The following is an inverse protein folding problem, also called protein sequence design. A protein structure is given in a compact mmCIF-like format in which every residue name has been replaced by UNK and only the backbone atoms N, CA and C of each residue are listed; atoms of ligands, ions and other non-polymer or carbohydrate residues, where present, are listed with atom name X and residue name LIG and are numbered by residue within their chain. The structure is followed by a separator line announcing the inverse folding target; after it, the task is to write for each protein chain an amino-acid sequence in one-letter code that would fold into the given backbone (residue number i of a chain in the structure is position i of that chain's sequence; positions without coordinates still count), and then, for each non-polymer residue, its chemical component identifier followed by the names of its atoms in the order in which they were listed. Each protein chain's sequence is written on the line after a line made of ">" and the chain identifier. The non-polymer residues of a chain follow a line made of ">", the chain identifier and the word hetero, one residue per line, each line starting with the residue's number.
data_IF_070519414659
#
_entry.id   IF_070519414659
#
_cell.length_a   1.000
_cell.length_b   1.000
_cell.length_c   1.000
_cell.angle_alpha   90.00
_cell.angle_beta   90.00
_cell.angle_gamma   90.00
#
_symmetry.space_group_name_H-M   'P 1'
#
loop_
_entity.id
_entity.type
_entity.pdbx_description
1 polymer ?
#
# COMPACT_ATOMS: atom_id res chain seq x y z
N UNK A 1 -19.18 22.04 7.71
CA UNK A 1 -18.66 23.42 6.96
C UNK A 1 -17.18 23.98 7.39
N UNK A 2 -17.35 24.80 8.49
CA UNK A 2 -16.45 25.79 8.86
C UNK A 2 -14.89 25.08 9.19
N UNK A 3 -14.94 23.45 9.92
CA UNK A 3 -13.91 22.38 9.45
C UNK A 3 -13.18 22.66 8.33
N UNK A 4 -14.13 22.57 7.28
CA UNK A 4 -13.72 22.09 5.29
C UNK A 4 -13.27 23.32 5.06
N UNK A 5 -13.41 24.59 5.18
CA UNK A 5 -12.74 25.75 5.41
C UNK A 5 -11.66 26.29 5.92
N UNK A 6 -11.62 25.71 6.96
CA UNK A 6 -10.59 25.97 8.12
C UNK A 6 -9.20 24.94 7.27
N UNK A 7 -9.70 24.08 6.72
CA UNK A 7 -8.48 22.97 6.59
C UNK A 7 -8.10 23.63 5.44
N UNK A 8 -9.21 23.79 4.32
CA UNK A 8 -8.42 24.57 3.21
C UNK A 8 -7.78 25.68 3.23
N UNK A 9 -8.09 26.50 3.57
CA UNK A 9 -7.59 27.99 3.92
C UNK A 9 -6.01 27.49 4.89
N UNK A 10 -5.85 26.51 5.86
CA UNK A 10 -4.60 25.93 6.47
C UNK A 10 -3.71 25.69 5.34
N UNK A 11 -4.14 24.28 3.99
CA UNK A 11 -4.10 24.09 2.99
C UNK A 11 -2.73 24.88 2.29
N UNK A 12 -3.68 26.69 2.14
CA UNK A 12 -3.18 26.91 1.49
C UNK A 12 -2.07 27.75 2.03
N UNK A 13 -2.30 27.99 3.02
CA UNK A 13 -1.54 28.45 4.00
C UNK A 13 0.06 28.25 4.15
N UNK A 14 0.10 26.46 4.87
CA UNK A 14 0.90 26.06 5.10
C UNK A 14 1.29 25.05 4.38
N UNK A 15 1.70 24.78 3.10
CA UNK A 15 0.83 23.39 2.78
C UNK A 15 2.53 22.62 2.91
N UNK A 16 3.57 23.38 3.78
CA UNK A 16 4.53 22.40 4.22
C UNK A 16 4.62 21.62 5.19
N UNK A 17 3.76 21.50 5.87
CA UNK A 17 3.14 21.17 7.09
C UNK A 17 2.80 19.64 7.02
N UNK A 18 1.64 19.39 6.09
CA UNK A 18 1.04 18.76 5.50
C UNK A 18 2.31 17.08 4.92
N UNK A 19 3.16 17.67 4.43
CA UNK A 19 4.23 16.54 3.83
C UNK A 19 4.85 15.89 4.81
N UNK A 20 5.25 17.47 5.91
CA UNK A 20 5.98 16.58 7.17
C UNK A 20 5.56 15.86 8.01
N UNK A 21 4.01 15.67 7.75
CA UNK A 21 2.89 14.82 8.78
C UNK A 21 3.08 13.70 8.12
N UNK A 22 3.02 13.86 7.06
CA UNK A 22 2.74 12.66 6.17
C UNK A 22 4.47 12.15 6.51
N UNK A 23 5.64 12.46 6.33
CA UNK A 23 6.85 11.52 6.54
C UNK A 23 6.85 11.01 7.95
N UNK A 24 6.25 11.94 8.99
CA UNK A 24 6.44 11.30 10.50
C UNK A 24 5.03 10.41 10.36
N UNK A 25 4.34 9.93 9.69
CA UNK A 25 3.68 9.25 9.69
C UNK A 25 4.38 7.89 9.24
N UNK A 26 5.45 8.10 7.83
CA UNK A 26 5.79 7.20 7.30
C UNK A 26 6.56 6.66 7.94
N UNK A 27 7.31 7.18 8.92
CA UNK A 27 8.55 7.25 9.91
C UNK A 27 8.39 6.17 11.09
N UNK A 28 7.06 6.31 11.56
CA UNK A 28 5.81 6.01 12.86
C UNK A 28 6.01 4.14 12.14
N UNK A 29 4.76 4.20 11.16
CA UNK A 29 4.98 2.95 10.24
C UNK A 29 5.94 2.29 9.82
N UNK A 30 7.17 2.98 9.44
CA UNK A 30 7.83 1.98 9.17
C UNK A 30 8.93 1.24 10.35
N UNK A 31 9.00 2.10 11.33
CA UNK A 31 9.09 1.48 12.83
C UNK A 31 8.23 0.48 13.65
N UNK A 32 7.34 0.51 13.16
CA UNK A 32 6.48 -0.41 13.65
C UNK A 32 6.47 -1.61 12.94
N UNK A 33 6.70 -1.40 11.33
CA UNK A 33 7.16 -2.47 10.38
C UNK A 33 8.78 -3.26 10.99
N UNK A 34 9.49 -2.52 11.22
CA UNK A 34 11.05 -3.36 12.03
C UNK A 34 10.91 -4.05 13.20
N UNK A 35 9.60 -3.16 14.06
CA UNK A 35 9.77 -3.81 15.29
C UNK A 35 8.60 -4.94 15.06
N UNK A 36 7.69 -5.34 14.51
CA UNK A 36 7.29 -6.42 13.90
C UNK A 36 8.20 -7.57 13.47
N UNK A 37 8.90 -6.84 12.42
CA UNK A 37 9.70 -8.16 11.44
C UNK A 37 10.56 -8.79 12.72
N UNK A 38 11.62 -7.85 13.60
CA UNK A 38 12.18 -8.08 15.00
C UNK A 38 11.81 -9.49 15.61
N UNK A 39 10.47 -9.40 16.07
CA UNK A 39 9.96 -10.56 16.24
C UNK A 39 10.23 -11.74 15.90
N UNK A 40 10.62 -12.11 14.17
CA UNK A 40 10.68 -13.45 13.78
C UNK A 40 11.76 -13.89 14.35
N UNK A 41 12.76 -13.16 15.11
CA UNK A 41 13.74 -13.56 15.60
C UNK A 41 13.96 -14.66 16.82
N UNK A 42 12.33 -14.51 17.45
CA UNK A 42 13.07 -15.10 18.71
C UNK A 42 12.51 -16.40 18.62
N UNK A 43 13.46 -17.17 19.42
CA UNK A 43 14.03 -18.10 19.80
C UNK A 43 13.09 -19.61 19.88
N UNK A 44 12.09 -18.92 21.02
CA UNK A 44 11.05 -19.43 21.49
C UNK A 44 9.67 -19.58 20.97
N UNK A 45 9.21 -19.16 20.09
CA UNK A 45 8.40 -19.16 19.55
C UNK A 45 7.88 -20.28 18.99
N UNK A 46 6.57 -20.56 19.41
CA UNK A 46 5.80 -21.92 19.22
C UNK A 46 5.10 -21.79 17.50
N UNK A 47 4.98 -22.98 16.99
CA UNK A 47 4.21 -22.85 15.35
C UNK A 47 3.44 -22.00 15.11
N UNK A 48 2.52 -21.81 16.23
CA UNK A 48 1.39 -21.10 16.51
C UNK A 48 1.78 -19.62 16.72
N UNK A 49 2.16 -19.12 17.85
CA UNK A 49 3.06 -17.87 17.88
C UNK A 49 3.84 -17.29 16.62
N UNK A 50 4.49 -18.54 16.19
CA UNK A 50 5.67 -17.50 14.61
C UNK A 50 4.10 -17.33 13.76
N UNK A 51 3.09 -17.69 13.46
CA UNK A 51 2.35 -17.62 12.51
C UNK A 51 1.46 -16.72 12.50
N UNK A 52 1.08 -16.48 13.83
CA UNK A 52 1.05 -14.72 14.20
C UNK A 52 1.57 -13.82 14.00
N UNK A 53 3.26 -13.75 14.12
CA UNK A 53 4.03 -13.11 13.97
C UNK A 53 3.91 -12.89 12.54
N UNK A 54 4.17 -13.91 11.98
CA UNK A 54 3.93 -13.36 10.34
C UNK A 54 3.14 -12.73 9.51
N UNK A 55 1.61 -12.85 10.45
CA UNK A 55 0.19 -12.10 10.08
C UNK A 55 0.63 -10.81 10.58
N UNK A 56 1.11 -10.49 11.65
CA UNK A 56 1.09 -9.46 12.12
C UNK A 56 2.14 -8.24 11.47
N UNK A 57 3.34 -8.81 10.87
CA UNK A 57 4.43 -8.27 10.16
C UNK A 57 3.82 -8.44 8.45
N UNK A 58 3.21 -9.18 8.27
CA UNK A 58 2.37 -8.93 6.87
C UNK A 58 1.31 -7.61 6.91
N UNK A 59 0.38 -7.59 8.15
CA UNK A 59 -0.26 -6.16 8.29
C UNK A 59 0.46 -5.06 8.06
N UNK A 60 1.60 -5.04 8.96
CA UNK A 60 2.31 -3.98 9.33
C UNK A 60 2.93 -3.04 7.75
N UNK A 61 3.51 -4.43 7.11
CA UNK A 61 4.03 -4.22 5.70
C UNK A 61 2.80 -3.75 4.88
N UNK A 62 1.41 -4.10 4.60
CA UNK A 62 0.68 -3.67 3.82
C UNK A 62 0.42 -2.40 4.52
N UNK A 63 -0.10 -1.99 5.54
CA UNK A 63 -0.17 -0.53 6.05
C UNK A 63 0.80 0.58 5.85
N UNK A 64 2.46 0.18 5.85
CA UNK A 64 3.60 0.98 5.72
C UNK A 64 3.28 1.23 4.18
N UNK A 65 3.16 0.03 3.40
CA UNK A 65 2.78 0.53 1.85
C UNK A 65 2.05 1.92 1.24
N UNK A 66 0.86 1.41 2.13
CA UNK A 66 -0.52 2.25 1.97
C UNK A 66 0.09 3.72 2.48
N UNK A 67 0.73 3.75 3.31
CA UNK A 67 1.06 5.07 3.75
C UNK A 67 2.38 5.83 2.73
N UNK A 68 3.43 4.83 2.76
CA UNK A 68 4.50 5.42 0.88
C UNK A 68 3.40 6.05 -0.14
N UNK A 69 2.64 5.16 -0.76
CA UNK A 69 1.96 5.15 -1.71
C UNK A 69 1.25 6.73 -1.56
N UNK A 70 0.35 7.09 -0.46
CA UNK A 70 0.02 8.53 0.10
C UNK A 70 0.85 9.45 -0.11
N UNK A 71 2.15 9.17 0.69
CA UNK A 71 3.37 9.94 1.07
C UNK A 71 3.80 10.18 -0.97
N UNK A 72 4.04 9.54 -1.73
CA UNK A 72 4.61 9.16 -3.20
C UNK A 72 3.67 10.41 -3.72
N UNK A 73 1.91 10.43 -3.39
CA UNK A 73 1.31 11.15 -3.95
C UNK A 73 1.60 12.34 -4.30
N UNK A 74 1.41 12.68 -2.66
CA UNK A 74 1.81 14.24 -1.96
C UNK A 74 3.12 14.70 -2.66
N UNK A 75 4.10 13.67 -2.47
CA UNK A 75 5.59 14.71 -3.29
C UNK A 75 5.24 14.81 -4.67
N UNK A 76 4.96 14.25 -5.66
CA UNK A 76 4.14 14.12 -6.61
C UNK A 76 3.53 15.30 -7.77
N UNK A 77 2.64 15.55 -6.88
CA UNK A 77 2.03 16.70 -6.49
C UNK A 77 2.40 17.88 -6.49
N UNK A 78 3.23 17.89 -5.31
CA UNK A 78 3.90 19.03 -4.97
C UNK A 78 5.40 18.95 -5.57
N UNK A 79 6.09 18.57 -6.28
CA UNK A 79 7.10 18.53 -7.64
C UNK A 79 6.33 19.49 -8.19
N UNK A 80 4.63 18.83 -9.37
CA UNK A 80 4.52 19.40 -10.08
C UNK A 80 4.21 20.87 -10.12
N UNK A 81 4.09 21.58 -8.63
CA UNK A 81 3.50 23.01 -8.77
C UNK A 81 4.35 23.56 -8.41
N UNK A 82 5.26 23.08 -7.17
CA UNK A 82 6.41 24.02 -6.51
C UNK A 82 7.85 23.27 -7.41
N UNK A 83 8.31 23.49 -8.13
CA UNK A 83 9.55 22.69 -8.69
C UNK A 83 11.04 23.76 -8.45
N UNK A 84 11.29 22.90 -6.80
CA UNK A 84 12.81 22.57 -6.84
C UNK A 84 12.88 23.77 -5.19
N UNK A 85 12.31 24.06 -4.43
CA UNK A 85 12.31 24.43 -3.26
C UNK A 85 12.69 23.71 -2.20
N UNK A 86 13.97 23.86 -1.36
CA UNK A 86 14.67 23.20 -0.58
C UNK A 86 13.78 21.99 0.46
N UNK A 87 12.50 22.66 0.99
CA UNK A 87 11.60 21.92 1.72
C UNK A 87 11.28 20.88 0.96
N UNK A 88 10.58 20.84 0.09
CA UNK A 88 10.06 19.26 -1.04
C UNK A 88 11.75 18.84 -1.13
N UNK A 89 12.87 19.03 -1.49
CA UNK A 89 13.98 18.58 -1.64
C UNK A 89 14.29 17.40 -0.53
N UNK A 90 14.00 18.16 0.62
CA UNK A 90 14.67 17.72 2.03
C UNK A 90 13.37 16.71 2.03
N UNK A 91 12.39 16.70 1.83
CA UNK A 91 10.76 15.65 2.19
C UNK A 91 11.38 14.55 1.10
N UNK A 92 11.65 14.55 -0.41
CA UNK A 92 12.22 13.75 -1.06
C UNK A 92 13.02 12.71 -0.54
N UNK A 93 14.06 13.04 0.01
CA UNK A 93 15.18 12.59 0.88
C UNK A 93 14.81 11.16 1.55
N UNK A 94 13.80 12.48 3.21
CA UNK A 94 13.85 11.35 3.86
C UNK A 94 12.54 10.40 3.17
N UNK A 95 11.89 10.69 2.40
CA UNK A 95 11.16 9.55 1.60
C UNK A 95 11.74 8.43 1.39
N UNK A 96 13.24 8.82 -0.01
CA UNK A 96 14.01 7.90 -0.02
C UNK A 96 14.68 6.71 0.25
N UNK A 97 15.07 7.17 1.54
CA UNK A 97 15.56 7.23 2.25
C UNK A 97 14.74 5.79 3.47
N UNK A 98 13.70 6.46 3.50
CA UNK A 98 12.43 5.29 4.45
C UNK A 98 11.97 4.27 3.05
N UNK A 99 11.85 4.87 2.09
CA UNK A 99 12.39 3.14 1.14
C UNK A 99 12.99 2.55 0.93
N UNK A 100 14.37 2.83 0.76
CA UNK A 100 15.33 2.28 0.79
C UNK A 100 15.98 1.38 1.96
N UNK A 101 15.06 1.62 3.34
CA UNK A 101 15.30 1.21 4.72
C UNK A 101 14.12 -0.09 4.67
N UNK A 102 13.40 0.46 3.76
CA UNK A 102 12.18 -0.60 3.71
C UNK A 102 12.80 -2.22 3.05
N UNK A 103 13.02 -1.32 1.82
CA UNK A 103 13.89 -2.58 0.98
C UNK A 103 14.51 -3.38 1.41
N UNK A 104 15.66 -2.95 1.84
CA UNK A 104 16.56 -3.57 2.77
C UNK A 104 15.93 -4.69 3.77
N UNK A 105 14.98 -3.76 4.41
CA UNK A 105 14.76 -4.65 5.82
C UNK A 105 13.72 -6.04 5.32
N UNK A 106 12.99 -5.82 4.03
CA UNK A 106 12.11 -6.90 3.44
C UNK A 106 12.81 -8.00 2.69
N UNK A 107 13.97 -7.08 1.75
CA UNK A 107 14.54 -8.40 0.76
C UNK A 107 15.83 -9.43 1.76
N UNK A 108 15.57 -9.18 2.60
CA UNK A 108 16.09 -10.62 3.44
C UNK A 108 15.34 -11.57 3.56
N UNK A 109 15.05 -12.48 2.47
CA UNK A 109 14.39 -13.64 2.48
C UNK A 109 15.29 -15.03 3.53
N UNK A 110 14.97 -14.60 4.56
CA UNK A 110 15.71 -15.91 5.61
C UNK A 110 14.42 -16.86 6.07
N UNK A 111 14.96 -17.99 5.78
CA UNK A 111 13.72 -18.84 6.61
C UNK A 111 13.86 -18.58 8.31
N UNK A 112 13.16 -18.05 9.03
CA UNK A 112 13.58 -17.79 10.61
C UNK A 112 13.48 -18.38 11.29
N UNK A 113 12.22 -19.55 10.59
CA UNK A 113 12.22 -20.74 11.88
C UNK A 113 13.27 -21.89 11.51
N UNK A 114 13.72 -21.95 10.25
CA UNK A 114 15.03 -22.80 10.37
C UNK A 114 16.21 -22.11 11.45
N UNK A 115 16.48 -20.94 11.07
CA UNK A 115 17.11 -20.00 11.49
C UNK A 115 17.38 -20.08 13.29
N UNK A 116 16.27 -19.96 13.61
CA UNK A 116 15.82 -20.41 15.18
C UNK A 116 15.92 -21.86 15.37
N UNK A 117 15.67 -22.37 14.59
CA UNK A 117 16.09 -23.86 15.22
C UNK A 117 17.78 -24.15 15.35
N UNK A 118 18.09 -23.72 14.56
CA UNK A 118 19.91 -23.66 14.22
C UNK A 118 20.52 -23.33 15.39
N UNK A 119 20.10 -22.60 15.43
CA UNK A 119 20.31 -21.18 16.68
C UNK A 119 20.30 -21.01 18.30
N UNK A 120 19.14 -22.23 18.30
CA UNK A 120 18.42 -22.37 19.36
C UNK A 120 19.12 -21.96 20.92
N UNK A 121 20.38 -22.12 20.74
CA UNK A 121 21.11 -21.99 21.88
C UNK A 121 22.32 -21.21 21.72
N UNK A 122 21.77 -20.10 21.11
CA UNK A 122 23.33 -19.37 20.56
C UNK A 122 22.57 -17.94 21.42
N UNK A 123 22.99 -16.70 21.53
CA UNK A 123 22.50 -15.51 22.04
C UNK A 123 22.83 -14.58 20.28
N UNK A 124 22.83 -15.15 19.37
CA UNK A 124 22.85 -15.04 18.20
C UNK A 124 22.26 -13.95 17.72
N UNK A 125 20.72 -14.38 17.51
CA UNK A 125 19.26 -14.51 17.19
C UNK A 125 18.63 -13.15 18.10
N UNK A 126 18.86 -12.92 19.17
CA UNK A 126 18.77 -11.80 20.41
C UNK A 126 19.47 -10.83 20.40
N UNK A 127 20.70 -10.60 19.56
CA UNK A 127 21.49 -9.94 19.57
C UNK A 127 20.31 -9.29 18.10
N UNK A 128 20.58 -9.82 16.93
CA UNK A 128 19.73 -9.62 15.72
C UNK A 128 18.39 -8.79 16.17
N UNK A 129 17.44 -9.43 16.67
CA UNK A 129 16.29 -9.09 17.52
C UNK A 129 16.72 -8.00 18.09
N UNK A 130 17.42 -7.69 18.86
CA UNK A 130 17.81 -6.42 19.21
C UNK A 130 17.76 -5.26 18.71
N UNK A 131 19.08 -5.27 17.83
CA UNK A 131 19.25 -4.07 16.70
C UNK A 131 18.27 -3.54 15.87
N UNK A 132 17.47 -4.88 15.51
CA UNK A 132 15.85 -4.36 14.55
C UNK A 132 14.85 -3.52 15.15
N UNK A 133 14.75 -4.28 16.75
CA UNK A 133 13.96 -3.15 17.47
C UNK A 133 14.61 -2.20 18.04
N UNK A 134 16.04 -1.89 18.19
CA UNK A 134 16.58 -0.15 18.46
C UNK A 134 16.33 0.19 16.81
N UNK A 135 16.39 -0.04 15.87
CA UNK A 135 16.36 0.58 14.39
C UNK A 135 14.72 0.78 14.40
N UNK A 136 13.71 0.11 14.43
CA UNK A 136 12.30 0.12 15.06
C UNK A 136 11.85 1.79 15.64
N UNK A 137 12.68 1.48 16.66
CA UNK A 137 12.79 2.95 17.80
C UNK A 137 13.24 3.79 17.12
N UNK A 138 14.51 3.96 16.74
CA UNK A 138 14.92 4.96 15.60
C UNK A 138 14.56 5.87 15.10
N UNK A 139 13.85 4.93 14.09
CA UNK A 139 12.59 5.65 13.12
C UNK A 139 11.21 5.87 14.02
N UNK A 140 11.02 5.80 15.19
CA UNK A 140 9.72 6.57 15.83
C UNK A 140 10.37 7.57 16.34
N UNK A 141 11.64 7.57 16.72
CA UNK A 141 12.77 9.08 17.63
C UNK A 141 12.30 9.68 16.13
N UNK A 142 12.59 9.38 15.00
CA UNK A 142 12.70 10.38 13.81
C UNK A 142 11.36 10.87 13.66
N UNK A 143 10.39 9.95 13.62
CA UNK A 143 8.81 10.34 13.51
C UNK A 143 8.76 11.53 14.38
N UNK A 144 8.89 11.63 15.72
CA UNK A 144 8.91 12.38 16.57
C UNK A 144 9.27 13.55 16.48
N UNK A 145 10.77 13.53 16.09
CA UNK A 145 11.67 14.85 15.90
C UNK A 145 11.17 15.86 14.67
N UNK A 146 10.34 15.04 13.38
CA UNK A 146 9.84 15.16 12.05
C UNK A 146 8.77 15.84 12.66
N UNK A 147 7.67 15.71 13.74
CA UNK A 147 6.48 16.38 14.07
C UNK A 147 7.05 17.46 14.69
N UNK A 148 7.92 17.24 15.78
CA UNK A 148 8.29 18.76 16.68
C UNK A 148 9.17 19.41 15.62
N UNK A 149 9.70 19.12 14.45
CA UNK A 149 10.68 20.15 13.91
C UNK A 149 12.15 20.34 14.51
N UNK A 150 12.56 19.45 15.38
CA UNK A 150 13.88 19.18 16.17
C UNK A 150 14.75 18.69 15.01
N UNK A 151 16.35 18.64 14.94
CA UNK A 151 17.18 17.82 14.40
C UNK A 151 16.81 16.66 15.13
N UNK A 152 17.06 15.33 14.30
CA UNK A 152 17.08 14.09 14.86
C UNK A 152 18.43 13.53 15.46
N UNK A 153 18.83 13.22 16.52
CA UNK A 153 20.06 12.76 17.21
C UNK A 153 20.04 11.60 16.91
N UNK A 154 20.75 10.73 16.34
CA UNK A 154 21.20 9.42 16.03
C UNK A 154 21.56 8.80 17.43
N UNK A 155 21.39 7.55 18.24
CA UNK A 155 21.48 6.91 19.21
C UNK A 155 22.67 6.57 19.18
N UNK A 156 23.81 6.91 19.69
CA UNK A 156 25.42 6.49 20.03
C UNK A 156 24.94 5.23 20.25
N UNK A 157 24.40 4.39 21.02
CA UNK A 157 24.20 3.06 21.61
C UNK A 157 24.69 1.97 20.44
N UNK A 158 24.42 2.36 19.14
CA UNK A 158 24.24 1.61 17.82
C UNK A 158 25.22 1.61 17.67
N UNK A 159 26.43 1.78 18.01
CA UNK A 159 28.18 1.76 17.77
C UNK A 159 28.35 0.66 18.42
N UNK A 160 28.33 0.54 20.04
CA UNK A 160 28.52 -0.72 20.94
C UNK A 160 27.74 -1.75 20.21
N UNK A 161 26.52 -1.60 19.89
CA UNK A 161 25.82 -2.97 19.88
C UNK A 161 25.81 -3.33 18.14
N UNK A 162 26.15 -3.04 17.09
CA UNK A 162 26.71 -3.72 16.30
C UNK A 162 28.44 -4.06 16.59
N UNK A 163 29.22 -3.43 17.08
CA UNK A 163 30.51 -4.15 17.71
C UNK A 163 31.15 -5.33 18.30
N UNK A 164 29.60 -5.82 19.24
CA UNK A 164 29.40 -6.50 20.53
C UNK A 164 28.58 -7.71 19.54
N UNK A 165 27.65 -7.69 18.47
CA UNK A 165 27.03 -8.15 17.37
C UNK A 165 28.19 -8.73 16.49
N UNK A 166 29.19 -8.21 16.05
CA UNK A 166 30.24 -8.19 14.90
C UNK A 166 31.29 -9.48 15.77
N UNK A 167 31.69 -9.23 16.93
CA UNK A 167 32.62 -10.19 17.80
C UNK A 167 31.97 -11.61 18.06
N UNK A 168 30.83 -11.33 18.39
CA UNK A 168 29.68 -13.00 18.13
C UNK A 168 29.64 -13.55 17.07
N UNK A 169 29.54 -13.04 15.67
CA UNK A 169 30.00 -13.78 14.16
C UNK A 169 31.02 -14.32 14.03
N UNK A 170 32.14 -13.52 14.85
CA UNK A 170 33.45 -13.90 14.30
C UNK A 170 33.97 -15.17 15.20
N UNK A 171 33.26 -14.92 16.32
CA UNK A 171 33.47 -16.11 17.34
C UNK A 171 32.43 -17.33 16.61
N UNK A 172 31.18 -17.15 16.68
CA UNK A 172 30.48 -18.42 15.90
C UNK A 172 30.94 -18.88 14.66
N UNK A 173 31.84 -18.22 13.74
CA UNK A 173 32.75 -18.80 12.49
C UNK A 173 34.29 -19.17 12.56
N UNK A 174 34.80 -18.99 14.14
CA UNK A 174 36.02 -19.75 14.15
C UNK A 174 35.78 -20.95 14.82
N UNK A 175 34.36 -21.16 15.83
CA UNK A 175 33.81 -22.47 16.38
C UNK A 175 33.74 -23.30 15.40
N UNK A 176 33.74 -23.22 14.34
CA UNK A 176 32.91 -24.09 12.45
C UNK A 176 31.95 -25.36 13.16
N UNK A 177 31.19 -24.97 14.56
CA UNK A 177 30.02 -25.72 14.60
C UNK A 177 29.20 -25.66 13.57
N UNK A 178 28.69 -24.79 13.43
CA UNK A 178 27.44 -24.52 12.44
C UNK A 178 28.19 -24.48 10.63
N UNK A 179 27.24 -24.65 9.21
CA UNK A 179 27.51 -24.78 8.24
C UNK A 179 27.73 -23.06 7.92
N UNK A 180 28.78 -23.52 6.80
CA UNK A 180 29.34 -22.09 6.27
C UNK A 180 27.88 -21.36 5.64
N UNK A 181 26.92 -21.80 5.42
CA UNK A 181 26.02 -21.15 4.59
C UNK A 181 25.18 -20.39 5.64
N UNK A 182 24.77 -20.25 6.95
CA UNK A 182 24.10 -20.27 7.60
C UNK A 182 24.81 -18.88 8.07
N UNK A 183 26.09 -19.21 8.47
CA UNK A 183 26.96 -18.23 8.96
C UNK A 183 27.05 -16.84 7.87
N UNK A 184 27.11 -17.76 6.66
CA UNK A 184 27.63 -15.92 5.85
C UNK A 184 25.60 -15.55 5.84
N UNK A 185 24.88 -16.18 5.71
CA UNK A 185 23.50 -15.53 5.69
C UNK A 185 23.69 -14.46 6.63
N UNK A 186 23.64 -14.75 7.88
CA UNK A 186 24.50 -13.88 9.83
C UNK A 186 24.94 -12.65 9.05
N UNK A 187 26.55 -13.17 8.52
CA UNK A 187 26.90 -12.08 7.72
C UNK A 187 26.08 -10.75 6.97
N UNK A 188 25.02 -11.34 6.22
CA UNK A 188 24.76 -10.76 5.16
C UNK A 188 23.46 -9.70 5.58
N UNK A 189 22.82 -10.69 7.14
CA UNK A 189 21.61 -9.80 7.66
C UNK A 189 22.40 -8.44 8.30
N UNK A 190 23.95 -8.96 8.81
CA UNK A 190 24.78 -8.10 9.66
C UNK A 190 24.66 -6.73 8.58
N UNK A 191 25.47 -7.34 7.58
CA UNK A 191 25.82 -5.78 7.08
C UNK A 191 24.76 -5.44 6.25
N UNK A 192 23.12 -5.87 6.31
CA UNK A 192 21.89 -5.27 5.95
C UNK A 192 21.47 -4.08 7.18
N UNK A 193 21.73 -4.82 8.24
CA UNK A 193 21.67 -4.18 9.61
C UNK A 193 22.22 -2.67 9.68
N UNK A 194 23.86 -2.93 9.23
CA UNK A 194 24.32 -1.55 9.23
C UNK A 194 24.13 -0.75 8.16
N UNK A 195 23.86 -1.05 6.90
CA UNK A 195 23.38 -0.22 5.86
C UNK A 195 22.22 0.32 6.11
N UNK A 196 21.29 0.52 7.13
CA UNK A 196 20.31 0.88 7.53
C UNK A 196 20.51 1.98 8.31
N UNK A 197 21.45 1.31 9.69
CA UNK A 197 21.70 2.55 10.80
C UNK A 197 22.53 3.61 9.88
N UNK A 198 23.09 3.29 8.65
CA UNK A 198 24.09 4.06 8.22
C UNK A 198 23.26 5.28 7.58
N UNK A 199 21.94 4.65 7.20
CA UNK A 199 20.98 5.51 6.21
C UNK A 199 20.07 6.08 7.66
N UNK A 200 20.06 5.92 8.41
CA UNK A 200 19.25 6.37 9.74
C UNK A 200 20.27 8.10 10.41
N UNK A 201 21.77 7.24 10.40
CA UNK A 201 22.72 8.50 11.06
C UNK A 201 23.03 8.95 9.95
N UNK A 202 22.70 9.35 8.64
CA UNK A 202 23.33 10.37 7.44
C UNK A 202 22.39 11.05 7.20
N UNK A 203 20.99 10.71 7.84
CA UNK A 203 19.56 11.96 6.93
C UNK A 203 20.26 13.35 7.57
N UNK A 204 20.48 13.83 8.78
CA UNK A 204 20.58 15.13 9.34
C UNK A 204 21.86 15.63 8.78
N UNK A 205 23.02 14.74 8.09
CA UNK A 205 24.06 15.44 7.67
C UNK A 205 23.58 16.01 6.19
N UNK A 206 23.24 17.63 6.39
CA UNK A 206 23.37 18.58 4.82
C UNK A 206 23.97 18.27 4.04
N UNK A 207 25.58 17.44 4.19
CA UNK A 207 26.57 17.45 3.81
C UNK A 207 26.54 16.70 2.20
N UNK A 208 25.39 15.53 2.10
CA UNK A 208 25.06 14.62 1.04
C UNK A 208 24.27 15.48 0.08
N UNK A 209 24.32 16.94 -0.42
CA UNK A 209 23.51 17.77 -1.22
C UNK A 209 24.45 17.61 -2.81
N UNK A 210 25.61 16.31 -3.38
CA UNK A 210 25.67 16.36 -4.52
C UNK A 210 24.38 16.22 -5.11
N UNK A 211 25.07 17.36 -6.32
CA UNK A 211 23.81 17.48 -7.26
C UNK A 211 23.67 15.96 -8.50
N UNK A 212 24.41 14.72 -8.16
CA UNK A 212 24.07 13.31 -8.60
C UNK A 212 22.70 12.66 -8.09
N UNK A 213 22.73 12.49 -7.27
CA UNK A 213 21.52 11.96 -6.20
C UNK A 213 20.10 12.68 -6.55
N UNK A 214 20.46 13.82 -6.81
CA UNK A 214 19.13 14.39 -7.23
C UNK A 214 19.36 14.15 -8.32
N UNK A 215 20.02 14.29 -9.47
CA UNK A 215 19.44 13.59 -10.54
C UNK A 215 19.01 12.66 -10.81
N UNK A 216 19.67 11.73 -10.70
CA UNK A 216 18.75 10.20 -9.96
C UNK A 216 17.69 10.13 -9.36
N UNK A 217 16.74 10.50 -8.43
CA UNK A 217 16.19 10.74 -8.13
C UNK A 217 15.09 11.49 -9.12
N UNK A 218 15.55 12.37 -9.48
CA UNK A 218 14.79 13.04 -10.94
C UNK A 218 14.48 12.60 -11.72
N UNK A 219 15.57 11.66 -12.08
CA UNK A 219 14.93 10.95 -13.30
C UNK A 219 14.34 9.66 -12.84
N UNK A 220 14.19 9.17 -11.96
CA UNK A 220 13.26 7.93 -11.03
C UNK A 220 12.08 8.58 -11.30
N UNK A 221 11.88 9.68 -10.86
CA UNK A 221 10.77 10.41 -11.01
C UNK A 221 9.64 11.19 -12.21
N UNK A 222 11.52 11.41 -13.06
CA UNK A 222 10.47 11.67 -14.69
C UNK A 222 10.31 10.89 -15.17
N UNK A 223 10.35 9.28 -15.16
CA UNK A 223 10.15 8.18 -15.26
C UNK A 223 8.49 7.91 -15.39
N UNK A 224 7.96 8.59 -14.38
CA UNK A 224 6.53 8.23 -14.36
C UNK A 224 5.87 9.55 -15.41
N UNK A 225 6.68 10.27 -15.98
CA UNK A 225 5.85 11.42 -17.28
C UNK A 225 6.34 10.45 -18.26
N UNK A 226 5.47 10.96 -19.21
CA UNK A 226 5.10 10.33 -20.49
C UNK A 226 6.32 11.22 -21.57
N UNK A 227 7.35 10.72 -21.88
CA UNK A 227 8.20 11.19 -22.96
C UNK A 227 8.24 10.85 -24.18
N UNK A 228 7.26 11.57 -24.86
CA UNK A 228 6.77 11.15 -26.21
C UNK A 228 6.39 9.45 -26.52
N UNK A 229 6.24 9.24 -28.11
CA UNK A 229 6.17 8.37 -28.81
C UNK A 229 6.48 7.34 -28.42
N UNK A 230 7.57 6.96 -28.30
CA UNK A 230 8.94 5.66 -28.25
C UNK A 230 8.37 5.46 -27.07
N UNK A 231 8.75 6.18 -25.78
CA UNK A 231 7.85 5.49 -24.86
C UNK A 231 6.64 4.74 -24.52
N UNK A 232 5.66 5.63 -24.92
CA UNK A 232 4.38 4.84 -24.94
C UNK A 232 4.56 3.92 -25.57
N UNK A 233 5.29 3.29 -26.76
CA UNK A 233 5.26 2.26 -27.78
C UNK A 233 6.00 1.27 -26.58
N UNK A 234 6.43 1.47 -25.99
CA UNK A 234 7.59 0.19 -24.97
C UNK A 234 6.83 -0.05 -24.09
N UNK A 235 5.96 0.71 -23.33
CA UNK A 235 5.40 0.67 -22.14
C UNK A 235 4.12 -0.09 -22.62
N UNK A 236 3.12 0.23 -23.48
CA UNK A 236 2.31 -0.55 -23.71
C UNK A 236 2.92 -1.64 -23.95
N UNK A 237 4.16 -1.76 -25.12
CA UNK A 237 4.11 -3.27 -25.43
C UNK A 237 4.67 -4.21 -23.90
N UNK A 238 5.43 -3.22 -23.29
CA UNK A 238 5.44 -4.40 -21.95
C UNK A 238 4.06 -4.46 -21.12
N UNK A 239 3.03 -3.64 -20.93
CA UNK A 239 1.92 -3.90 -20.74
C UNK A 239 0.75 -4.90 -21.14
N UNK A 240 1.42 -5.14 -22.21
CA UNK A 240 0.68 -6.74 -23.60
C UNK A 240 1.52 -7.86 -23.01
N UNK A 241 1.52 -8.13 -22.51
CA UNK A 241 2.76 -9.60 -21.75
C UNK A 241 1.45 -10.33 -21.30
N UNK A 242 1.35 -11.58 -21.29
CA UNK A 242 0.57 -12.59 -20.47
C UNK A 242 0.89 -12.64 -19.32
N UNK A 243 2.09 -11.68 -18.59
CA UNK A 243 2.27 -12.06 -17.36
C UNK A 243 1.66 -10.51 -16.80
N UNK A 244 1.22 -10.09 -17.85
CA UNK A 244 0.39 -8.37 -16.75
C UNK A 244 -1.28 -8.65 -16.63
N UNK A 245 -1.60 -7.66 -15.11
CA UNK A 245 -2.13 -8.39 -14.64
C UNK A 245 -3.56 -7.19 -15.70
N UNK A 246 -3.18 -6.23 -16.13
CA UNK A 246 -3.87 -5.80 -16.97
C UNK A 246 -4.52 -6.20 -18.19
N UNK A 247 -3.39 -6.90 -18.84
CA UNK A 247 -3.82 -7.86 -19.75
C UNK A 247 -4.88 -9.04 -19.93
N UNK A 248 -4.26 -9.49 -18.98
CA UNK A 248 -5.29 -11.55 -18.49
C UNK A 248 -6.50 -10.42 -18.04
N UNK A 249 -6.54 -9.36 -17.43
CA UNK A 249 -8.37 -8.51 -17.05
C UNK A 249 -8.79 -8.43 -18.47
N UNK A 250 -8.01 -7.71 -19.09
CA UNK A 250 -8.88 -7.02 -20.52
C UNK A 250 -9.04 -8.49 -21.62
N UNK A 251 -8.05 -9.24 -21.75
CA UNK A 251 -8.90 -10.91 -22.21
C UNK A 251 -10.03 -11.34 -21.77
N UNK A 252 -10.06 -11.33 -20.57
CA UNK A 252 -10.52 -12.00 -19.44
C UNK A 252 -12.60 -11.48 -19.56
N UNK A 253 -12.30 -10.15 -19.42
CA UNK A 253 -13.23 -9.43 -19.76
C UNK A 253 -13.70 -9.35 -21.00
N UNK A 254 -13.35 -8.82 -22.21
CA UNK A 254 -13.46 -9.28 -23.52
C UNK A 254 -14.39 -11.07 -23.63
N UNK A 255 -13.73 -12.03 -23.34
CA UNK A 255 -14.18 -12.99 -23.20
C UNK A 255 -15.55 -13.27 -22.48
N UNK A 256 -15.60 -12.98 -21.46
CA UNK A 256 -17.17 -12.73 -20.86
C UNK A 256 -17.84 -12.06 -21.43
N UNK A 257 -17.91 -10.99 -21.90
CA UNK A 257 -18.10 -9.82 -22.07
C UNK A 257 -19.05 -10.61 -23.67
N UNK A 258 -18.26 -10.91 -24.62
CA UNK A 258 -18.59 -12.04 -26.16
C UNK A 258 -19.52 -13.01 -25.53
N UNK A 259 -19.18 -13.71 -24.84
CA UNK A 259 -20.19 -14.76 -24.28
C UNK A 259 -21.43 -14.34 -23.53
N UNK A 260 -21.08 -13.14 -23.01
CA UNK A 260 -22.55 -12.47 -22.28
C UNK A 260 -23.49 -12.45 -23.88
N UNK A 261 -22.65 -11.56 -24.48
CA UNK A 261 -23.24 -11.14 -25.63
C UNK A 261 -24.24 -12.42 -26.54
N UNK A 262 -23.44 -13.10 -27.25
CA UNK A 262 -24.06 -14.30 -27.78
C UNK A 262 -25.40 -15.15 -26.79
N UNK A 263 -25.07 -15.24 -25.62
CA UNK A 263 -25.86 -15.67 -25.11
C UNK A 263 -27.21 -14.77 -24.66
N UNK A 264 -26.81 -13.58 -25.13
CA UNK A 264 -28.40 -12.98 -25.18
C UNK A 264 -28.82 -12.89 -26.21
N UNK A 265 -28.53 -12.78 -27.00
CA UNK A 265 -28.74 -12.85 -28.76
C UNK A 265 -29.01 -14.44 -28.77
N UNK A 266 -29.10 -15.47 -28.31
CA UNK A 266 -29.57 -16.29 -28.41
C UNK A 266 -30.84 -16.82 -28.19
N UNK A 267 -30.83 -16.51 -26.41
CA UNK A 267 -31.84 -16.60 -25.88
C UNK A 267 -32.55 -15.54 -26.00
N UNK A 268 -32.44 -14.32 -26.99
CA UNK A 268 -33.60 -13.33 -26.94
C UNK A 268 -34.68 -12.96 -25.73
N UNK A 269 -33.76 -12.71 -24.78
CA UNK A 269 -34.37 -12.43 -23.33
C UNK A 269 -34.15 -10.78 -22.97
N UNK A 270 -36.08 -10.45 -23.28
CA UNK A 270 -35.99 -9.31 -22.84
C UNK A 270 -35.41 -8.55 -21.55
N UNK A 271 -34.56 -7.23 -21.90
CA UNK A 271 -33.31 -6.70 -20.91
C UNK A 271 -32.33 -7.71 -20.71
N UNK A 272 -31.80 -8.48 -21.66
CA UNK A 272 -30.70 -8.90 -21.72
C UNK A 272 -29.46 -8.17 -21.60
N UNK A 273 -29.36 -6.96 -21.77
CA UNK A 273 -28.18 -5.86 -21.56
C UNK A 273 -27.68 -6.04 -20.06
N UNK A 274 -28.65 -5.87 -19.30
CA UNK A 274 -28.24 -6.39 -17.90
C UNK A 274 -26.90 -6.87 -17.33
N UNK A 275 -27.07 -8.09 -18.25
CA UNK A 275 -25.74 -9.39 -18.11
C UNK A 275 -24.67 -8.45 -18.44
N UNK A 276 -24.40 -8.21 -19.57
CA UNK A 276 -23.30 -7.38 -20.13
C UNK A 276 -23.49 -6.05 -18.87
N UNK A 277 -23.88 -5.18 -18.54
CA UNK A 277 -23.69 -4.47 -17.73
C UNK A 277 -23.17 -4.75 -16.53
N UNK A 278 -23.97 -6.03 -15.73
CA UNK A 278 -23.42 -6.25 -14.79
C UNK A 278 -21.88 -7.08 -14.96
N UNK A 279 -21.47 -7.78 -15.76
CA UNK A 279 -20.29 -8.26 -16.28
C UNK A 279 -19.11 -7.18 -16.28
N UNK A 280 -19.70 -6.27 -16.90
CA UNK A 280 -18.20 -5.35 -16.58
C UNK A 280 -18.59 -4.57 -15.31
N UNK A 281 -19.08 -4.55 -14.61
CA UNK A 281 -19.41 -3.53 -13.60
C UNK A 281 -18.41 -4.50 -12.32
N UNK A 282 -18.74 -5.72 -12.83
CA UNK A 282 -18.23 -6.87 -11.53
C UNK A 282 -16.91 -7.40 -11.89
N UNK A 283 -16.38 -7.48 -12.55
CA UNK A 283 -15.02 -8.11 -13.10
C UNK A 283 -13.89 -6.50 -12.86
N UNK A 284 -13.06 -7.12 -11.97
CA UNK A 284 -11.90 -6.50 -11.66
C UNK A 284 -11.01 -7.36 -12.01
N UNK A 285 -9.46 -6.41 -11.92
CA UNK A 285 -8.08 -6.89 -12.42
C UNK A 285 -7.82 -8.10 -11.54
N UNK A 286 -8.44 -8.00 -10.26
CA UNK A 286 -7.92 -9.27 -9.33
C UNK A 286 -8.98 -9.81 -9.26
N UNK A 287 -8.40 -11.07 -9.24
CA UNK A 287 -9.92 -12.19 -9.05
C UNK A 287 -10.77 -11.91 -7.69
N UNK A 288 -9.51 -11.95 -6.77
CA UNK A 288 -10.79 -12.21 -5.25
C UNK A 288 -11.56 -11.09 -4.71
N UNK A 289 -10.85 -9.52 -5.75
CA UNK A 289 -12.25 -8.49 -6.20
C UNK A 289 -13.14 -8.34 -6.72
N UNK A 290 -13.51 -9.81 -7.93
CA UNK A 290 -13.87 -10.23 -8.66
C UNK A 290 -15.42 -10.09 -7.66
N UNK A 291 -14.64 -11.23 -6.93
CA UNK A 291 -15.39 -12.19 -6.24
C UNK A 291 -16.54 -11.79 -5.03
N UNK A 292 -15.34 -10.43 -4.69
CA UNK A 292 -16.52 -9.85 -3.70
C UNK A 292 -17.07 -8.68 -4.03
N UNK A 293 -17.26 -8.22 -5.23
CA UNK A 293 -18.08 -7.31 -6.04
C UNK A 293 -19.47 -8.27 -6.49
N UNK A 294 -19.32 -9.31 -6.94
CA UNK A 294 -20.19 -10.48 -7.76
C UNK A 294 -21.19 -10.54 -6.32
N UNK A 295 -20.49 -11.04 -4.68
CA UNK A 295 -21.17 -11.16 -3.65
C UNK A 295 -22.22 -9.75 -3.37
N UNK A 296 -21.66 -8.67 -3.20
CA UNK A 296 -21.71 -7.64 -3.17
C UNK A 296 -22.80 -6.92 -4.37
N UNK A 297 -22.94 -7.18 -5.33
CA UNK A 297 -23.67 -7.22 -6.64
C UNK A 297 -24.98 -7.87 -6.16
N UNK A 298 -24.88 -9.19 -5.91
CA UNK A 298 -25.81 -10.30 -5.59
C UNK A 298 -27.04 -9.74 -4.46
N UNK A 299 -26.15 -9.12 -2.95
CA UNK A 299 -26.63 -9.02 -2.22
C UNK A 299 -27.26 -7.38 -2.50
N UNK A 300 -26.79 -6.92 -3.05
CA UNK A 300 -27.58 -5.24 -3.56
C UNK A 300 -28.44 -5.23 -4.20
N UNK A 301 -28.35 -5.92 -5.46
CA UNK A 301 -29.81 -6.99 -6.20
C UNK A 301 -31.01 -7.04 -5.16
N UNK A 302 -30.65 -8.30 -4.63
CA UNK A 302 -31.85 -8.74 -3.86
C UNK A 302 -32.29 -7.60 -2.86
N UNK A 303 -31.82 -7.13 -2.31
CA UNK A 303 -31.87 -5.60 -1.15
C UNK A 303 -32.94 -4.46 -2.02
N UNK A 304 -32.39 -4.15 -3.19
CA UNK A 304 -32.95 -3.27 -4.26
C UNK A 304 -34.20 -3.61 -4.62
N UNK A 305 -34.33 -5.08 -4.66
CA UNK A 305 -35.53 -5.49 -5.74
C UNK A 305 -36.22 -5.29 -4.40
N UNK A 306 -36.29 -6.32 -3.19
CA UNK A 306 -37.28 -6.13 -2.39
C UNK A 306 -37.56 -4.82 -1.96
N UNK A 307 -36.71 -3.96 -1.95
CA UNK A 307 -37.41 -2.40 -1.52
C UNK A 307 -37.82 -1.54 -2.56
N UNK A 308 -37.30 -1.54 -3.95
CA UNK A 308 -38.19 -1.46 -4.99
C UNK A 308 -39.37 -1.85 -5.20
N UNK A 309 -39.52 -2.55 -5.24
CA UNK A 309 -41.16 -3.43 -5.08
C UNK A 309 -41.70 -2.96 -4.13
N UNK A 310 -41.29 -2.46 -2.14
CA UNK A 310 -42.60 -2.25 -1.53
C UNK A 310 -42.65 -0.14 -1.66
N UNK A 311 -41.32 0.23 -2.47
CA UNK A 311 -41.88 1.14 -2.68
C UNK A 311 -42.67 1.73 -4.05
N UNK A 312 -42.42 1.05 -5.36
CA UNK A 312 -43.80 0.77 -6.07
C UNK A 312 -44.85 0.42 -5.20
N UNK A 313 -45.31 0.05 -4.42
CA UNK A 313 -46.81 -0.81 -3.82
C UNK A 313 -47.12 0.13 -2.70
N UNK A 314 -46.63 1.14 -2.12
CA UNK A 314 -46.17 2.03 -1.15
C UNK A 314 -46.83 3.46 -1.69
N UNK A 315 -46.01 3.80 -3.03
CA UNK A 315 -46.00 5.18 -3.72
C UNK A 315 -46.42 4.96 -5.07
N UNK A 316 -47.42 4.78 -5.61
CA UNK A 316 -48.28 4.63 -6.97
C UNK A 316 -48.08 5.58 -7.90
N UNK A 317 -47.72 7.17 -7.24
CA UNK A 317 -48.08 8.26 -7.75
C UNK A 317 -47.04 8.70 -8.80
N UNK A 318 -46.82 8.92 -9.63
CA UNK A 318 -45.59 9.50 -10.81
C UNK A 318 -45.35 10.73 -10.51
N UNK A 319 -45.57 11.33 -9.53
CA UNK A 319 -44.44 12.49 -9.17
C UNK A 319 -43.76 12.10 -7.84
N UNK A 320 -44.25 11.05 -7.21
CA UNK A 320 -43.31 10.26 -6.31
C UNK A 320 -42.57 9.43 -6.74
N UNK A 321 -42.59 8.54 -8.20
CA UNK A 321 -41.82 7.76 -8.54
C UNK A 321 -40.64 8.73 -9.05
N UNK A 322 -41.18 10.06 -9.68
CA UNK A 322 -39.76 10.93 -10.72
C UNK A 322 -39.40 11.06 -9.43
N UNK A 323 -39.33 11.70 -8.37
CA UNK A 323 -38.42 12.00 -7.42
C UNK A 323 -37.98 10.46 -6.32
N UNK A 324 -38.01 9.80 -6.64
CA UNK A 324 -37.29 8.84 -5.83
C UNK A 324 -36.22 8.32 -7.18
N UNK A 325 -36.83 8.15 -7.92
CA UNK A 325 -35.91 7.95 -9.55
C UNK A 325 -34.51 8.84 -9.62
N UNK A 326 -34.61 10.06 -9.47
CA UNK A 326 -33.85 11.53 -9.06
C UNK A 326 -32.88 10.94 -7.73
N UNK A 327 -33.43 10.57 -6.79
CA UNK A 327 -32.97 10.49 -5.21
C UNK A 327 -31.82 8.95 -5.66
N UNK A 328 -32.52 8.15 -5.95
CA UNK A 328 -32.06 7.05 -6.45
C UNK A 328 -30.68 6.77 -7.05
N UNK A 329 -30.40 7.61 -8.11
CA UNK A 329 -29.64 7.76 -9.37
C UNK A 329 -28.22 8.78 -8.43
N UNK A 330 -28.37 10.68 -7.32
CA UNK A 330 -28.07 10.37 -7.07
C UNK A 330 -27.35 10.09 -6.02
N UNK A 331 -27.69 9.13 -4.96
CA UNK A 331 -27.59 7.88 -4.64
C UNK A 331 -26.19 6.94 -4.25
N UNK A 332 -26.67 6.59 -6.25
CA UNK A 332 -26.09 5.43 -6.78
C UNK A 332 -24.39 6.17 -6.84
N UNK A 333 -24.86 7.55 -7.75
CA UNK A 333 -23.59 8.40 -8.07
C UNK A 333 -22.66 8.77 -6.90
N UNK A 334 -22.93 9.06 -5.83
CA UNK A 334 -22.14 9.12 -4.56
C UNK A 334 -21.78 7.60 -3.46
N UNK A 335 -22.75 6.88 -3.71
CA UNK A 335 -21.78 5.56 -3.10
C UNK A 335 -21.37 4.31 -4.05
N UNK A 336 -21.29 4.69 -5.32
CA UNK A 336 -20.48 3.71 -6.11
C UNK A 336 -18.78 3.38 -6.09
N UNK A 337 -17.84 4.53 -5.42
CA UNK A 337 -16.84 4.02 -5.00
C UNK A 337 -16.87 3.90 -3.36
N UNK A 338 -17.87 4.25 -2.57
CA UNK A 338 -18.01 4.01 -1.13
C UNK A 338 -18.50 2.64 -0.56
N UNK A 339 -19.40 2.55 -0.80
CA UNK A 339 -20.46 1.49 -0.84
C UNK A 339 -20.88 0.98 -1.53
N UNK A 340 -20.09 -0.03 -2.51
CA UNK A 340 -20.74 -0.75 -3.84
C UNK A 340 -22.05 -1.53 -4.03
N UNK A 341 -22.46 -2.27 -2.49
CA UNK A 341 -23.64 -3.10 -2.29
C UNK A 341 -25.00 -1.92 -2.59
N UNK A 342 -24.62 -0.97 -1.58
CA UNK A 342 -25.83 0.41 -1.27
C UNK A 342 -25.87 0.83 -2.57
N UNK A 343 -24.84 1.22 -3.64
CA UNK A 343 -25.40 1.34 -4.57
C UNK A 343 -25.70 0.67 -5.53
N UNK A 344 -25.64 -0.33 -5.86
CA UNK A 344 -26.08 -1.51 -6.74
C UNK A 344 -27.67 -1.73 -5.99
N UNK A 345 -28.12 -1.82 -4.89
CA UNK A 345 -29.98 -1.59 -4.00
C UNK A 345 -30.03 0.14 -5.17
N UNK A 346 -29.65 0.94 -4.75
CA UNK A 346 -30.10 2.28 -5.47
C UNK A 346 -30.24 1.91 -7.00
N UNK A 347 -29.25 1.29 -7.86
CA UNK A 347 -29.52 1.40 -9.30
C UNK A 347 -30.57 0.38 -9.28
N UNK A 348 -30.36 -0.33 -8.69
CA UNK A 348 -32.13 -1.84 -9.07
C UNK A 348 -33.24 -1.10 -8.36
N UNK A 349 -33.23 -0.45 -7.46
CA UNK A 349 -34.70 0.52 -7.54
C UNK A 349 -34.75 1.84 -8.41
N UNK A 350 -33.75 2.10 -9.13
CA UNK A 350 -34.40 3.21 -10.24
C UNK A 350 -34.73 2.44 -11.31
N UNK A 351 -33.53 1.25 -11.79
CA UNK A 351 -34.53 0.47 -13.14
C UNK A 351 -35.74 0.25 -12.78
N UNK A 352 -36.38 -0.67 -11.59
CA UNK A 352 -37.48 -0.60 -11.33
C UNK A 352 -38.28 -0.15 -11.60
N UNK A 353 -38.34 1.66 -11.17
CA UNK A 353 -38.83 2.34 -11.07
C UNK A 353 -38.88 3.08 -12.95
N UNK A 354 -37.92 3.17 -13.42
CA UNK A 354 -38.11 3.29 -15.01
C UNK A 354 -39.06 1.79 -15.81
N UNK A 355 -39.18 1.24 -15.15
CA UNK A 355 -39.39 0.12 -16.40
C UNK A 355 -41.21 0.53 -15.62
N UNK A 356 -41.40 0.69 -14.52
CA UNK A 356 -42.84 0.89 -14.28
C UNK A 356 -43.53 1.79 -15.25
N UNK A 357 -42.37 3.33 -15.20
CA UNK A 357 -42.71 3.68 -16.21
C UNK A 357 -42.73 4.27 -17.56
N UNK A 358 -41.98 2.98 -18.01
CA UNK A 358 -42.04 2.75 -19.28
C UNK A 358 -43.25 2.11 -19.37
#
# INVERSE_FOLDING_TARGET
>A
MWYGLLSTLSFLIFPARLAQDKLAISYSALGDFLYAKSNLFDVDMTPKSYQQSMIELSLENGKLIAIFNEMKTALLTRLKGDRGQKDTRRSLQYYFVAQDIHERADSAHIDYQKLAKIFQHSDILFRFQRIMSIQGKACKDLSESLLMRKPYVHNQRFKHTFDNLRQSLDKLRQEQQYDQVWISALFALFQNLKSIDAQLRNLETEQSIKSERFKHIENQLRDDDLKGWDDIKIRIKQHLTPESVLFRHAIRLSIVLLISYIFVQVSNIEYGYWILLTALFVSQPNFNATKRRLRLRIVGTLVGIILGYAILYFVPSIEGQLLLLVLSGILFFELRSKQYAQATAFITILALINFNLD
#
